data_IF_502663051952
#
_entry.id   IF_502663051952
#
_cell.length_a   1.000
_cell.length_b   1.000
_cell.length_c   1.000
_cell.angle_alpha   90.00
_cell.angle_beta   90.00
_cell.angle_gamma   90.00
#
_symmetry.space_group_name_H-M   'P 1'
#
loop_
_entity.id
_entity.type
_entity.pdbx_description
1 polymer ?
#
# COMPACT_ATOMS: atom_id res chain seq x y z
N UNK A 1 -10.81 20.84 0.53
CA UNK A 1 -10.83 19.91 1.68
C UNK A 1 -9.92 21.02 2.75
N UNK A 2 -9.94 20.51 4.22
CA UNK A 2 -8.78 21.32 4.82
C UNK A 2 -7.61 20.78 5.50
N UNK A 3 -7.11 19.39 4.71
CA UNK A 3 -5.92 18.92 4.90
C UNK A 3 -5.60 18.97 3.27
N UNK A 4 -4.11 19.02 3.06
CA UNK A 4 -3.74 18.51 1.61
C UNK A 4 -2.96 17.00 1.79
N UNK A 5 -2.87 16.35 0.31
CA UNK A 5 -2.16 15.31 0.42
C UNK A 5 -0.59 15.13 0.49
N UNK A 6 0.00 14.42 1.14
CA UNK A 6 1.52 14.18 1.26
C UNK A 6 1.52 12.62 1.24
N UNK A 7 1.31 11.73 0.27
CA UNK A 7 1.31 10.61 0.82
C UNK A 7 2.81 9.70 0.95
N UNK A 8 4.08 10.51 0.71
CA UNK A 8 5.49 9.89 1.69
C UNK A 8 5.45 10.26 2.98
N UNK A 9 4.81 11.27 3.51
CA UNK A 9 4.90 11.75 5.06
C UNK A 9 3.81 10.70 5.68
N UNK A 10 2.42 10.27 4.79
CA UNK A 10 1.84 9.08 5.51
C UNK A 10 1.97 8.07 5.55
N UNK A 11 2.95 7.53 4.57
CA UNK A 11 3.55 6.30 4.71
C UNK A 11 4.63 5.89 6.03
N UNK A 12 5.50 6.99 5.78
CA UNK A 12 6.57 6.81 7.01
C UNK A 12 5.77 6.64 8.38
N UNK A 13 4.87 7.82 8.57
CA UNK A 13 4.04 8.11 9.64
C UNK A 13 3.31 6.55 9.99
N UNK A 14 2.64 6.11 9.59
CA UNK A 14 2.12 4.86 9.23
C UNK A 14 2.90 3.48 9.52
N UNK A 15 3.69 3.63 9.25
CA UNK A 15 4.69 2.64 9.37
C UNK A 15 5.85 2.86 10.86
N UNK A 16 5.72 3.89 11.00
CA UNK A 16 6.43 4.08 12.71
C UNK A 16 5.05 3.64 13.13
N UNK A 17 3.96 4.34 13.50
CA UNK A 17 2.54 3.79 14.28
C UNK A 17 2.55 2.35 14.09
N UNK A 18 2.62 1.26 13.25
CA UNK A 18 2.70 -0.31 13.51
C UNK A 18 3.63 -1.10 13.16
N UNK A 19 4.89 0.08 13.60
CA UNK A 19 6.16 -0.70 14.22
C UNK A 19 5.48 -0.66 15.61
N UNK A 20 5.23 0.38 16.13
CA UNK A 20 5.20 0.74 17.86
C UNK A 20 3.77 -0.73 17.91
N UNK A 21 2.76 -0.91 17.60
CA UNK A 21 1.70 -1.39 17.55
C UNK A 21 1.96 -2.84 17.67
N UNK A 22 3.26 -3.11 16.77
CA UNK A 22 3.11 -4.32 16.54
C UNK A 22 3.69 -5.80 17.62
N UNK A 23 3.90 -5.01 18.48
CA UNK A 23 3.91 -5.95 19.65
C UNK A 23 2.57 -6.39 20.93
N UNK A 24 2.14 -4.86 20.59
CA UNK A 24 0.89 -5.21 21.25
C UNK A 24 -0.45 -5.24 21.02
N UNK A 25 -0.76 -4.89 19.59
CA UNK A 25 -1.85 -4.93 19.01
C UNK A 25 -1.25 -5.20 17.40
N UNK A 26 -0.64 -6.46 17.12
CA UNK A 26 -0.05 -7.28 15.48
C UNK A 26 -0.89 -7.23 14.87
N UNK A 27 -2.51 -7.79 15.13
CA UNK A 27 -3.42 -7.49 13.80
C UNK A 27 -3.29 -6.17 13.42
N UNK A 28 -3.73 -5.13 14.37
CA UNK A 28 -3.83 -3.88 13.67
C UNK A 28 -2.44 -2.93 13.44
N UNK A 29 -1.33 -3.64 13.89
CA UNK A 29 -0.07 -3.38 12.76
C UNK A 29 -0.24 -4.15 11.46
N UNK A 30 -0.33 -5.22 11.50
CA UNK A 30 -0.76 -6.15 10.22
C UNK A 30 -1.41 -4.62 9.44
N UNK A 31 -2.41 -4.54 9.68
CA UNK A 31 -3.41 -3.41 8.91
C UNK A 31 -2.24 -2.26 8.20
N UNK A 32 -2.08 -1.66 9.69
CA UNK A 32 -1.46 -0.31 9.33
C UNK A 32 -0.06 -0.89 8.02
N UNK A 33 -0.10 -1.76 8.23
CA UNK A 33 1.29 -2.09 7.14
C UNK A 33 0.59 -1.91 5.99
N UNK A 34 -0.09 -2.87 5.84
CA UNK A 34 -0.79 -2.60 3.93
C UNK A 34 -1.64 -1.21 3.33
N UNK A 35 -1.69 -0.17 5.22
CA UNK A 35 -2.41 1.09 4.33
C UNK A 35 -0.89 2.02 4.18
N UNK A 36 0.17 1.52 5.40
CA UNK A 36 1.32 2.10 4.91
C UNK A 36 1.58 2.00 3.14
N UNK A 37 2.06 0.41 2.66
CA UNK A 37 2.36 0.13 1.72
C UNK A 37 1.39 0.60 0.08
N UNK A 38 0.17 0.83 0.80
CA UNK A 38 -0.91 1.93 -0.56
C UNK A 38 -0.24 2.86 -0.65
N UNK A 39 0.12 3.51 0.46
CA UNK A 39 0.52 5.20 0.11
C UNK A 39 1.94 5.31 -0.28
N UNK A 40 2.44 4.58 -0.25
CA UNK A 40 3.92 4.13 -0.76
C UNK A 40 4.16 3.77 -2.09
N UNK A 41 3.02 2.70 -2.94
CA UNK A 41 2.61 2.85 -4.17
C UNK A 41 1.97 3.86 -4.58
N UNK A 42 0.95 4.23 -4.02
CA UNK A 42 0.33 5.94 -4.67
C UNK A 42 1.62 7.16 -4.44
N UNK A 43 2.22 6.62 -4.14
CA UNK A 43 3.70 7.97 -3.98
C UNK A 43 4.28 7.47 -5.16
N UNK A 44 4.69 6.39 -5.48
CA UNK A 44 5.07 5.89 -6.60
C UNK A 44 4.16 6.06 -7.75
N UNK A 45 3.05 5.80 -7.78
CA UNK A 45 2.33 5.80 -8.68
C UNK A 45 2.92 7.59 -9.48
N UNK A 46 2.37 8.72 -8.72
CA UNK A 46 2.59 9.89 -9.03
C UNK A 46 4.09 10.17 -9.33
N UNK A 47 5.47 9.68 -8.92
CA UNK A 47 6.46 9.75 -9.93
C UNK A 47 5.95 9.03 -10.77
N UNK A 48 5.88 7.92 -10.91
CA UNK A 48 5.33 7.51 -12.61
C UNK A 48 4.43 7.86 -13.12
N UNK A 49 4.11 9.40 -12.77
CA UNK A 49 3.27 10.06 -13.85
C UNK A 49 1.62 9.44 -13.67
N UNK A 50 1.28 8.94 -12.90
CA UNK A 50 -0.34 8.59 -12.41
C UNK A 50 -0.75 9.34 -11.96
N UNK A 51 -1.66 10.39 -12.72
CA UNK A 51 -2.65 11.14 -11.74
C UNK A 51 -3.96 10.59 -11.67
N UNK A 52 -4.52 11.00 -10.38
CA UNK A 52 -5.92 10.74 -9.89
C UNK A 52 -6.55 11.27 -10.89
N UNK A 53 -7.75 10.53 -11.41
CA UNK A 53 -8.60 10.75 -12.13
C UNK A 53 -9.95 12.16 -11.58
N UNK A 54 -11.00 12.68 -12.03
CA UNK A 54 -11.59 13.00 -11.46
C UNK A 54 -12.67 12.21 -10.84
N UNK A 55 -13.90 12.94 -10.05
CA UNK A 55 -14.57 12.32 -9.50
C UNK A 55 -15.64 11.26 -9.74
N UNK A 56 -15.60 11.15 -11.04
CA UNK A 56 -16.81 10.74 -11.82
C UNK A 56 -16.11 9.27 -12.03
N UNK A 57 -14.38 9.03 -12.35
CA UNK A 57 -13.90 7.82 -12.88
C UNK A 57 -13.40 7.04 -11.38
N UNK A 58 -13.41 7.23 -10.55
CA UNK A 58 -13.29 6.85 -9.38
C UNK A 58 -13.03 5.51 -9.17
N UNK A 59 -14.04 5.13 -9.87
CA UNK A 59 -14.45 3.69 -9.77
C UNK A 59 -13.68 2.60 -10.58
N UNK A 60 -12.56 3.25 -11.71
CA UNK A 60 -11.82 2.69 -12.69
C UNK A 60 -10.03 3.20 -12.41
N UNK A 61 -10.04 3.82 -11.49
CA UNK A 61 -8.59 4.78 -10.81
C UNK A 61 -8.20 3.62 -9.91
N UNK A 62 -7.01 3.15 -10.34
CA UNK A 62 -6.02 2.64 -9.25
C UNK A 62 -5.77 3.46 -8.16
N UNK A 63 -5.52 5.08 -7.90
CA UNK A 63 -5.62 5.69 -6.73
C UNK A 63 -6.30 5.62 -5.78
N UNK A 64 -7.66 5.58 -6.29
CA UNK A 64 -8.67 4.50 -5.51
C UNK A 64 -8.94 3.36 -4.84
N UNK A 65 -7.91 2.31 -5.14
CA UNK A 65 -8.78 1.24 -5.40
C UNK A 65 -7.47 0.70 -4.04
N UNK A 66 -7.61 -0.42 -3.45
CA UNK A 66 -6.86 -1.18 -2.12
C UNK A 66 -6.63 -2.30 -3.11
N UNK A 67 -5.92 -3.03 -2.14
CA UNK A 67 -5.28 -4.14 -2.44
C UNK A 67 -6.52 -5.23 -2.22
N UNK A 68 -6.60 -6.49 -3.11
CA UNK A 68 -5.67 -6.82 -4.07
C UNK A 68 -6.35 -5.94 -5.29
N UNK A 69 -7.17 -5.39 -5.43
CA UNK A 69 -7.73 -4.47 -6.37
C UNK A 69 -6.48 -3.37 -7.31
N UNK A 70 -6.16 -3.08 -6.05
CA UNK A 70 -5.40 -2.44 -7.05
C UNK A 70 -4.23 -2.76 -7.73
N UNK A 71 -3.88 -3.93 -7.42
CA UNK A 71 -2.47 -4.64 -8.15
C UNK A 71 -3.04 -4.88 -9.32
N UNK A 72 -4.65 -5.63 -9.42
CA UNK A 72 -4.89 -6.18 -10.53
C UNK A 72 -4.96 -4.54 -12.18
N UNK A 73 -5.56 -3.44 -11.14
CA UNK A 73 -5.58 -2.71 -12.04
C UNK A 73 -4.11 -2.08 -12.74
N UNK A 74 -3.10 -1.98 -11.60
CA UNK A 74 -1.67 -1.30 -12.24
C UNK A 74 -1.06 -2.44 -12.97
N UNK A 75 -1.50 -3.56 -13.08
CA UNK A 75 -1.00 -5.07 -14.17
C UNK A 75 -1.05 -4.34 -15.64
N UNK A 76 -1.85 -4.01 -15.52
CA UNK A 76 -2.84 -3.92 -17.21
C UNK A 76 -1.85 -2.20 -17.50
N UNK A 77 -1.19 -1.82 -16.77
CA UNK A 77 -0.91 -0.28 -16.79
C UNK A 77 0.49 -0.15 -17.58
N UNK A 78 0.25 0.52 -19.06
CA UNK A 78 1.84 0.56 -19.44
C UNK A 78 2.76 1.40 -18.60
N UNK A 79 4.00 1.61 -18.22
CA UNK A 79 4.13 2.25 -17.64
C UNK A 79 5.90 2.69 -18.03
N UNK A 80 6.20 4.17 -17.97
CA UNK A 80 7.93 3.83 -18.58
C UNK A 80 8.58 3.91 -17.56
N UNK A 81 10.19 4.46 -18.01
CA UNK A 81 11.10 3.73 -17.32
C UNK A 81 11.35 3.98 -15.73
N UNK A 82 10.44 5.32 -15.33
CA UNK A 82 10.32 5.90 -14.30
C UNK A 82 9.07 5.07 -13.58
N UNK A 83 8.40 3.81 -14.15
CA UNK A 83 7.31 3.16 -13.22
C UNK A 83 8.21 2.24 -13.05
N UNK A 84 9.42 1.46 -13.46
CA UNK A 84 9.87 0.15 -13.08
C UNK A 84 10.38 0.23 -11.00
N UNK A 85 10.17 0.92 -10.68
CA UNK A 85 10.29 0.79 -9.37
C UNK A 85 8.71 0.08 -8.81
N UNK A 86 7.58 0.81 -9.17
CA UNK A 86 6.25 0.33 -8.76
C UNK A 86 6.15 -1.15 -9.38
N UNK A 87 6.83 -1.03 -10.63
CA UNK A 87 6.06 -2.66 -11.45
C UNK A 87 7.03 -3.34 -10.56
N UNK A 88 8.42 -3.67 -9.81
CA UNK A 88 8.80 -4.36 -9.65
C UNK A 88 8.00 -5.09 -8.01
N UNK A 89 7.36 -4.12 -7.83
CA UNK A 89 6.40 -4.89 -6.33
C UNK A 89 4.65 -4.92 -7.23
N UNK A 90 4.62 -4.92 -8.40
CA UNK A 90 3.09 -5.27 -9.08
C UNK A 90 3.19 -6.52 -9.61
N UNK A 91 4.44 -6.97 -10.20
CA UNK A 91 4.69 -7.93 -10.59
C UNK A 91 4.94 -9.30 -9.33
N UNK A 92 5.45 -8.78 -8.59
CA UNK A 92 5.39 -9.87 -7.76
C UNK A 92 4.00 -10.35 -6.61
N UNK A 93 3.59 -11.29 -7.11
CA UNK A 93 2.36 -12.03 -6.44
C UNK A 93 2.63 -12.52 -4.82
N UNK A 94 3.57 -12.71 -4.93
CA UNK A 94 4.00 -13.18 -3.12
C UNK A 94 3.59 -11.10 -2.25
N UNK A 95 3.81 -10.22 -2.98
CA UNK A 95 3.45 -8.76 -2.18
C UNK A 95 2.13 -8.73 -2.11
N UNK A 96 1.85 -8.15 -0.75
CA UNK A 96 0.53 -7.48 -0.07
C UNK A 96 -0.16 -8.95 0.01
N UNK A 97 0.55 -10.36 0.05
CA UNK A 97 -0.75 -11.44 -0.53
C UNK A 97 -1.15 -11.89 0.96
N UNK A 98 -2.80 -11.73 0.84
CA UNK A 98 -3.38 -12.38 2.31
C UNK A 98 -3.49 -11.12 2.97
N UNK A 99 -3.46 -9.92 2.29
CA UNK A 99 -3.52 -8.58 2.71
C UNK A 99 -5.35 -7.66 2.47
N UNK A 100 -5.85 -7.53 2.99
CA UNK A 100 -7.06 -6.70 3.01
C UNK A 100 -7.34 -5.89 3.05
N UNK A 101 -8.74 -4.42 3.40
CA UNK A 101 -8.64 -3.69 3.79
C UNK A 101 -10.11 -4.37 4.72
N UNK A 102 -10.85 -5.77 4.31
CA UNK A 102 -12.18 -6.53 4.88
C UNK A 102 -10.86 -6.83 6.42
N UNK A 103 -10.19 -7.07 6.50
CA UNK A 103 -9.80 -7.19 7.64
C UNK A 103 -10.00 -6.82 8.89
N UNK A 104 -10.14 -5.63 8.98
CA UNK A 104 -10.66 -4.46 9.79
C UNK A 104 -11.90 -5.01 10.29
N UNK A 105 -12.54 -6.06 9.58
CA UNK A 105 -13.86 -6.83 10.06
C UNK A 105 -14.02 -8.28 10.41
N UNK A 106 -12.62 -8.72 10.31
CA UNK A 106 -12.11 -9.82 10.53
C UNK A 106 -12.04 -10.14 11.71
N UNK A 107 -12.15 -11.47 12.72
CA UNK A 107 -11.43 -11.60 13.81
C UNK A 107 -9.79 -11.54 14.09
N UNK A 108 -9.29 -10.65 15.04
CA UNK A 108 -7.90 -10.64 14.83
C UNK A 108 -7.04 -12.54 15.00
N UNK A 109 -7.67 -13.15 15.05
CA UNK A 109 -7.29 -14.67 15.53
C UNK A 109 -7.02 -14.77 14.09
N UNK A 110 -7.48 -14.38 13.03
CA UNK A 110 -7.65 -15.33 11.58
C UNK A 110 -6.34 -14.22 10.80
N UNK A 111 -6.13 -13.49 11.07
CA UNK A 111 -4.28 -12.68 11.19
C UNK A 111 -3.59 -13.49 11.22
N UNK A 112 -2.73 -14.18 10.37
CA UNK A 112 -1.44 -15.26 10.82
C UNK A 112 -0.02 -14.24 11.30
N UNK A 113 0.82 -14.47 12.38
CA UNK A 113 1.92 -13.86 12.39
C UNK A 113 2.85 -13.81 10.97
N UNK A 114 3.06 -15.00 10.34
CA UNK A 114 3.54 -15.20 9.22
C UNK A 114 3.42 -14.16 8.51
N UNK A 115 1.95 -13.78 7.98
CA UNK A 115 1.45 -12.78 7.15
C UNK A 115 2.02 -10.88 7.75
N UNK A 116 1.85 -10.89 8.65
CA UNK A 116 2.19 -9.49 9.54
C UNK A 116 3.53 -9.54 9.50
N UNK A 117 4.51 -10.55 9.16
CA UNK A 117 5.55 -10.44 9.19
C UNK A 117 6.22 -10.06 7.69
N UNK A 118 5.36 -10.96 7.04
CA UNK A 118 5.79 -10.38 5.44
C UNK A 118 5.56 -9.04 5.10
N UNK A 119 4.04 -8.63 5.61
CA UNK A 119 3.77 -6.89 5.28
C UNK A 119 4.76 -6.23 6.32
N UNK A 120 5.08 -6.07 7.19
CA UNK A 120 5.92 -5.46 7.69
C UNK A 120 7.29 -5.17 7.05
N UNK A 121 7.51 -6.39 6.33
CA UNK A 121 9.21 -6.28 5.58
C UNK A 121 8.88 -5.66 4.38
N UNK A 122 7.48 -5.92 3.68
CA UNK A 122 7.12 -5.30 2.54
C UNK A 122 6.75 -3.88 2.42
N UNK A 123 6.10 -3.61 3.10
CA UNK A 123 6.21 -2.09 3.72
C UNK A 123 7.39 -1.15 4.29
N UNK A 124 8.05 -1.62 4.77
CA UNK A 124 9.52 -1.07 4.77
C UNK A 124 9.86 -0.42 3.22
N UNK A 125 10.44 -2.08 2.73
CA UNK A 125 10.80 -1.76 1.42
C UNK A 125 10.06 -0.66 0.43
N UNK A 126 8.54 -1.26 0.64
CA UNK A 126 8.06 -0.26 -0.42
C UNK A 126 8.20 1.52 0.16
N UNK A 127 7.96 1.63 1.38
CA UNK A 127 8.69 3.31 1.69
C UNK A 127 9.89 3.73 1.45
N UNK A 128 10.92 2.46 1.69
CA UNK A 128 12.40 2.86 1.04
C UNK A 128 12.28 3.25 -0.42
N UNK A 129 11.71 2.72 -0.78
CA UNK A 129 11.76 2.76 -2.64
C UNK A 129 11.01 4.59 -3.25
N UNK A 130 10.37 4.90 -1.67
CA UNK A 130 9.41 6.06 -2.55
C UNK A 130 10.72 7.59 -3.15
N UNK A 131 10.74 7.58 -4.52
CA UNK A 131 11.43 9.00 -4.48
C UNK A 131 12.73 8.02 -5.09
N UNK A 132 13.05 7.18 -5.24
CA UNK A 132 14.17 6.63 -6.04
C UNK A 132 14.36 6.15 -7.57
#
# INVERSE_FOLDING_TARGET
MAFGTDLPASARRHLEAANHLLTQHPDVAGYLFGITTEYAIKAMMLDAGLRPKTSEQKREDPFFAHFPGLRTMLRDTQLGRQGKPLMDYIENDAFMQNWSTDMRYSHGREIRSNWIEAWAEQARQAVASIGT
#
